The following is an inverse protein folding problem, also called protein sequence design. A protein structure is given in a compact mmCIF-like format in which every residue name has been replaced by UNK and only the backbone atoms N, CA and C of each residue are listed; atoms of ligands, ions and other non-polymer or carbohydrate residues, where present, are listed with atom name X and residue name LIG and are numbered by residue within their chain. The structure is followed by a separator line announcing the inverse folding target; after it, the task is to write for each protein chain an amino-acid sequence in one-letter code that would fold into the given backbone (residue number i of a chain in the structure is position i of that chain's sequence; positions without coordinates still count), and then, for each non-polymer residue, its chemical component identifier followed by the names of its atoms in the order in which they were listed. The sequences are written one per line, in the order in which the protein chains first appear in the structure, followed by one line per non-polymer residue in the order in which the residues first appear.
data_IF_504474877864
#
_entry.id   IF_504474877864
#
_cell.length_a   1.000
_cell.length_b   1.000
_cell.length_c   1.000
_cell.angle_alpha   90.00
_cell.angle_beta   90.00
_cell.angle_gamma   90.00
#
_symmetry.space_group_name_H-M   'P 1'
#
loop_
_entity.id
_entity.type
_entity.pdbx_description
1 polymer ?
#
# COMPACT_ATOMS: atom_id res chain seq x y z
N UNK A 1 -21.24 5.60 20.56
CA UNK A 1 -21.85 6.53 19.37
C UNK A 1 -21.27 7.94 20.15
N UNK A 2 -21.10 8.37 21.39
CA UNK A 2 -19.69 9.21 21.92
C UNK A 2 -18.50 9.64 21.34
N UNK A 3 -17.82 8.22 21.01
CA UNK A 3 -16.46 8.71 20.43
C UNK A 3 -16.95 8.72 18.93
N UNK A 4 -17.56 8.24 17.99
CA UNK A 4 -17.68 8.80 16.69
C UNK A 4 -18.18 10.04 17.05
N UNK A 5 -19.10 11.18 17.72
CA UNK A 5 -19.37 12.30 18.20
C UNK A 5 -17.90 12.91 17.88
N UNK A 6 -17.45 13.11 19.09
CA UNK A 6 -16.07 12.95 19.26
C UNK A 6 -14.94 13.81 18.16
N UNK A 7 -15.10 11.87 17.65
CA UNK A 7 -14.03 12.16 16.07
C UNK A 7 -14.68 13.35 14.99
N UNK A 8 -16.15 13.31 14.89
CA UNK A 8 -16.67 14.43 13.52
C UNK A 8 -16.43 15.60 14.26
N UNK A 9 -16.24 15.77 15.50
CA UNK A 9 -15.95 17.35 16.20
C UNK A 9 -14.80 17.90 15.67
N UNK A 10 -14.00 16.56 15.82
CA UNK A 10 -12.44 17.40 15.69
C UNK A 10 -11.73 17.32 14.27
N UNK A 11 -12.95 16.25 13.11
CA UNK A 11 -12.50 16.27 11.64
C UNK A 11 -13.88 16.49 10.96
N UNK A 12 -14.22 17.49 10.95
CA UNK A 12 -15.98 17.62 10.20
C UNK A 12 -15.85 17.81 9.03
N UNK A 13 -13.95 17.61 8.36
CA UNK A 13 -13.89 17.36 6.79
C UNK A 13 -14.23 16.10 6.06
N UNK A 14 -14.32 15.23 7.27
CA UNK A 14 -14.68 13.30 7.25
C UNK A 14 -16.08 13.10 7.31
N UNK A 15 -16.74 14.00 8.12
CA UNK A 15 -18.51 13.88 7.93
C UNK A 15 -19.10 14.87 6.66
N UNK A 16 -18.69 15.76 5.93
CA UNK A 16 -18.89 16.30 5.42
C UNK A 16 -18.80 15.37 4.05
N UNK A 17 -17.41 14.74 3.75
CA UNK A 17 -17.38 13.58 2.84
C UNK A 17 -18.27 12.88 3.14
N UNK A 18 -18.07 11.95 4.20
CA UNK A 18 -19.31 10.59 4.17
C UNK A 18 -20.63 11.59 3.43
N UNK A 19 -21.21 12.85 3.84
CA UNK A 19 -22.75 13.38 3.14
C UNK A 19 -22.54 13.84 1.60
N UNK A 20 -21.64 14.24 1.38
CA UNK A 20 -20.86 14.65 -0.06
C UNK A 20 -21.50 12.87 -0.86
N UNK A 21 -20.36 11.91 -0.53
CA UNK A 21 -20.65 10.72 -1.13
C UNK A 21 -22.45 9.94 -1.34
N UNK A 22 -22.79 10.23 -0.19
CA UNK A 22 -24.21 9.39 0.00
C UNK A 22 -24.83 10.58 -0.98
N UNK A 23 -24.69 11.88 -1.26
CA UNK A 23 -25.48 12.69 -1.73
C UNK A 23 -25.39 11.94 -3.49
N UNK A 24 -24.11 11.83 -4.09
CA UNK A 24 -23.54 11.24 -4.66
C UNK A 24 -23.99 9.96 -5.94
N UNK A 25 -24.25 9.06 -4.51
CA UNK A 25 -24.65 8.00 -4.55
C UNK A 25 -26.37 7.43 -5.21
N UNK A 26 -26.38 8.45 -3.86
CA UNK A 26 -28.73 8.89 -3.99
C UNK A 26 -28.65 9.36 -5.57
N UNK A 27 -27.64 10.22 -5.95
CA UNK A 27 -28.49 11.09 -7.16
C UNK A 27 -27.77 10.69 -8.52
N UNK A 28 -26.58 10.00 -8.56
CA UNK A 28 -26.13 9.76 -9.74
C UNK A 28 -25.49 8.34 -10.07
N UNK A 29 -25.35 7.52 -8.83
CA UNK A 29 -25.44 5.88 -8.85
C UNK A 29 -23.80 5.77 -9.02
N UNK A 30 -22.80 6.56 -8.83
CA UNK A 30 -22.00 6.62 -9.61
C UNK A 30 -21.06 7.34 -8.53
N UNK A 31 -19.55 7.15 -8.44
CA UNK A 31 -18.44 7.77 -7.96
C UNK A 31 -17.22 7.75 -8.98
N UNK A 32 -16.33 8.75 -8.65
CA UNK A 32 -15.38 8.60 -9.29
C UNK A 32 -14.34 8.83 -9.02
N UNK A 33 -13.31 8.16 -8.71
CA UNK A 33 -11.96 8.23 -7.68
C UNK A 33 -10.87 8.81 -7.63
N UNK A 34 -10.23 9.60 -7.34
CA UNK A 34 -9.14 10.27 -7.31
C UNK A 34 -8.61 10.18 -8.62
N UNK A 35 -7.93 8.77 -8.86
CA UNK A 35 -7.24 8.28 -9.81
C UNK A 35 -8.07 8.32 -11.30
N UNK A 36 -9.44 8.13 -11.35
CA UNK A 36 -9.80 8.69 -12.67
C UNK A 36 -11.22 7.01 -13.06
N UNK A 37 -10.67 6.30 -12.15
CA UNK A 37 -11.45 5.11 -11.86
C UNK A 37 -13.08 5.49 -11.71
N UNK A 38 -14.07 5.61 -12.62
CA UNK A 38 -15.38 5.60 -12.35
C UNK A 38 -15.84 3.37 -11.59
N UNK A 39 -16.74 3.73 -10.53
CA UNK A 39 -18.18 2.70 -10.20
C UNK A 39 -18.96 2.95 -10.16
N UNK A 40 -19.64 2.11 -10.46
CA UNK A 40 -21.63 2.35 -10.44
C UNK A 40 -22.25 1.49 -9.09
N UNK A 41 -22.83 2.30 -8.07
CA UNK A 41 -23.53 1.17 -7.30
C UNK A 41 -24.62 1.00 -7.86
N UNK A 42 -24.94 -0.31 -7.83
CA UNK A 42 -26.07 -0.84 -8.62
C UNK A 42 -27.06 -1.56 -7.66
N UNK A 43 -26.84 -1.41 -6.48
CA UNK A 43 -27.98 -2.31 -5.28
C UNK A 43 -28.53 -0.87 -4.86
N UNK A 44 -29.39 -1.22 -3.58
CA UNK A 44 -30.05 -0.54 -2.89
C UNK A 44 -29.41 0.20 -2.06
N UNK A 45 -28.95 1.81 -2.71
CA UNK A 45 -28.64 2.53 -2.35
C UNK A 45 -28.85 3.14 -0.52
N UNK A 46 -30.02 2.61 -0.09
CA UNK A 46 -30.64 3.04 1.54
C UNK A 46 -29.81 1.87 1.96
N UNK A 47 -29.04 0.80 1.31
CA UNK A 47 -28.51 0.24 2.69
C UNK A 47 -27.34 0.55 3.22
N UNK A 48 -27.15 0.55 4.27
CA UNK A 48 -25.72 0.93 5.26
C UNK A 48 -24.54 0.54 4.75
N UNK A 49 -24.42 -0.78 3.77
CA UNK A 49 -23.32 -1.26 3.49
C UNK A 49 -23.12 -0.81 2.13
N UNK A 50 -24.68 -0.50 1.35
CA UNK A 50 -23.76 0.27 -0.14
C UNK A 50 -23.16 1.98 0.63
N UNK A 51 -23.52 2.09 1.34
CA UNK A 51 -23.09 3.60 1.97
C UNK A 51 -21.41 3.03 2.53
N UNK A 52 -21.28 2.15 3.85
CA UNK A 52 -19.88 2.18 3.58
C UNK A 52 -18.69 1.65 2.40
N UNK A 53 -19.34 1.31 1.54
CA UNK A 53 -18.61 0.44 0.48
C UNK A 53 -18.54 1.85 -0.50
N UNK A 54 -19.74 2.59 -0.66
CA UNK A 54 -18.98 3.80 -1.22
C UNK A 54 -18.02 4.40 -0.61
N UNK A 55 -18.07 5.00 0.88
CA UNK A 55 -17.22 6.30 1.86
C UNK A 55 -16.16 5.21 1.30
N UNK A 56 -15.94 3.75 1.58
CA UNK A 56 -14.77 3.64 1.33
C UNK A 56 -14.04 3.49 -0.09
N UNK A 57 -14.69 3.76 -1.12
CA UNK A 57 -14.08 3.62 -2.58
C UNK A 57 -13.35 3.70 -2.78
N UNK A 58 -13.53 5.37 -2.75
CA UNK A 58 -12.20 6.41 -3.51
C UNK A 58 -10.98 6.22 -2.77
N UNK A 59 -10.71 6.31 -1.69
CA UNK A 59 -9.57 6.10 -0.76
C UNK A 59 -8.59 4.97 -1.27
N UNK A 60 -9.79 3.17 -1.04
CA UNK A 60 -8.94 2.42 -1.31
C UNK A 60 -8.38 2.31 -2.58
N UNK A 61 -8.87 2.90 -3.54
CA UNK A 61 -9.09 2.47 -4.98
C UNK A 61 -8.33 3.36 -5.89
N UNK A 62 -8.12 4.72 -5.06
CA UNK A 62 -6.67 5.46 -5.57
C UNK A 62 -5.49 4.70 -4.27
N UNK A 63 -5.52 4.27 -3.28
CA UNK A 63 -4.81 3.41 -2.80
C UNK A 63 -4.15 2.46 -3.49
N UNK A 64 -4.64 1.25 -4.02
CA UNK A 64 -4.68 0.42 -5.11
C UNK A 64 -4.01 1.15 -6.12
N UNK A 65 -4.83 2.10 -6.88
CA UNK A 65 -4.17 2.59 -8.12
C UNK A 65 -2.61 3.05 -8.23
N UNK A 66 -2.10 3.79 -7.36
CA UNK A 66 -0.88 3.83 -6.85
C UNK A 66 -0.56 2.95 -6.72
N UNK A 67 -0.44 1.48 -5.68
CA UNK A 67 0.48 0.67 -5.99
C UNK A 67 0.91 -0.08 -7.33
N UNK A 68 -0.07 -0.18 -8.01
CA UNK A 68 -0.19 -0.94 -9.22
C UNK A 68 0.76 0.19 -10.35
N UNK A 69 0.29 1.49 -10.39
CA UNK A 69 1.38 2.16 -10.96
C UNK A 69 2.49 2.14 -10.77
N UNK A 70 2.89 1.88 -9.00
CA UNK A 70 4.30 2.19 -8.84
C UNK A 70 4.87 0.21 -9.07
N UNK A 71 3.93 -0.48 -9.07
CA UNK A 71 4.29 -2.45 -9.25
C UNK A 71 4.96 -2.12 -10.79
N UNK A 72 3.65 -1.41 -11.78
CA UNK A 72 3.94 -1.73 -13.34
C UNK A 72 6.16 -0.80 -13.59
N UNK A 73 6.07 0.11 -12.66
CA UNK A 73 7.68 1.19 -12.98
C UNK A 73 8.62 0.01 -12.56
N UNK A 74 8.21 -0.70 -11.05
CA UNK A 74 9.16 -1.19 -10.67
C UNK A 74 9.42 -2.81 -11.85
N UNK A 75 8.47 -3.51 -11.97
CA UNK A 75 8.67 -4.63 -13.23
C UNK A 75 8.96 -4.18 -14.24
N UNK A 76 9.01 -2.97 -14.88
CA UNK A 76 9.44 -2.52 -16.67
C UNK A 76 10.88 -2.17 -15.70
N UNK A 77 11.44 -1.60 -14.56
CA UNK A 77 12.90 -1.87 -14.52
C UNK A 77 13.92 -2.75 -14.13
N UNK A 78 13.42 -3.74 -14.56
CA UNK A 78 13.82 -5.09 -14.45
C UNK A 78 15.15 -5.09 -13.26
N UNK A 79 14.56 -4.42 -12.29
CA UNK A 79 15.76 -5.09 -10.98
C UNK A 79 15.69 -5.96 -10.38
N UNK A 80 14.60 -6.32 -10.16
CA UNK A 80 14.09 -7.51 -9.17
C UNK A 80 13.03 -7.96 -10.12
N UNK A 81 13.16 -9.47 -8.84
CA UNK A 81 11.81 -10.08 -9.70
C UNK A 81 10.44 -9.62 -8.68
N UNK A 82 9.29 -9.48 -9.35
CA UNK A 82 7.88 -9.36 -8.74
C UNK A 82 7.67 -10.45 -8.18
N UNK A 83 7.02 -11.03 -7.15
CA UNK A 83 6.50 -12.32 -6.53
C UNK A 83 5.14 -11.72 -6.19
N UNK A 84 4.79 -10.80 -4.91
CA UNK A 84 3.15 -10.61 -5.32
C UNK A 84 2.46 -9.03 -4.54
N UNK A 85 1.44 -9.50 -4.92
CA UNK A 85 0.91 -7.95 -4.62
C UNK A 85 -0.05 -8.27 -3.66
N UNK A 86 0.02 -7.50 -2.32
CA UNK A 86 -0.81 -7.86 -1.06
C UNK A 86 -1.73 -6.68 -1.01
N UNK A 87 -2.66 -5.72 -1.35
CA UNK A 87 -3.52 -4.92 -0.84
C UNK A 87 -2.91 -3.70 -1.15
N UNK A 88 -2.18 -2.80 -0.11
CA UNK A 88 -1.17 -1.83 -0.54
C UNK A 88 0.38 -2.05 -0.29
N UNK A 89 0.63 -3.64 -0.16
CA UNK A 89 1.91 -3.63 -1.07
C UNK A 89 2.31 -4.53 -1.90
N UNK A 90 3.82 -4.47 -1.77
CA UNK A 90 4.04 -5.61 -2.88
C UNK A 90 5.34 -6.02 -2.44
N UNK A 91 5.79 -7.45 -2.90
CA UNK A 91 6.98 -8.35 -2.25
C UNK A 91 7.91 -8.78 -4.02
N UNK A 92 9.04 -8.29 -3.07
CA UNK A 92 9.60 -8.64 -4.41
C UNK A 92 11.14 -9.25 -4.02
N UNK A 93 11.68 -9.94 -4.64
CA UNK A 93 12.92 -10.97 -4.79
C UNK A 93 14.16 -10.02 -5.42
N UNK A 94 15.37 -10.12 -4.70
CA UNK A 94 16.20 -9.58 -5.10
C UNK A 94 17.81 -10.44 -4.51
N UNK A 95 19.05 -10.37 -5.55
CA UNK A 95 19.70 -10.27 -4.85
C UNK A 95 20.43 -9.82 -3.49
N UNK A 96 20.53 -10.63 -2.13
CA UNK A 96 21.12 -9.78 -1.30
C UNK A 96 22.25 -9.07 -1.57
N UNK A 97 23.36 -9.06 -1.85
CA UNK A 97 24.51 -8.49 -2.53
C UNK A 97 24.15 -6.91 -2.61
N UNK A 98 23.45 -7.16 -3.57
CA UNK A 98 22.41 -5.45 -4.27
C UNK A 98 21.34 -4.73 -3.35
N UNK A 99 21.17 -5.41 -2.07
CA UNK A 99 20.14 -4.74 -1.19
C UNK A 99 19.98 -3.05 -1.14
N UNK A 100 21.71 -2.98 -0.86
CA UNK A 100 21.69 -1.30 -0.85
C UNK A 100 21.75 -0.41 -2.21
N UNK A 101 21.44 -0.83 -3.06
CA UNK A 101 21.48 -0.69 -4.43
C UNK A 101 19.98 -0.71 -5.17
N UNK A 102 19.64 -1.99 -4.90
CA UNK A 102 18.00 -2.05 -5.41
C UNK A 102 16.52 -1.63 -4.55
N UNK A 103 16.84 -1.35 -3.24
CA UNK A 103 16.00 -0.98 -2.22
C UNK A 103 15.84 0.66 -2.49
N UNK A 104 16.83 1.55 -2.81
CA UNK A 104 16.40 3.01 -3.08
C UNK A 104 15.98 2.96 -4.35
N UNK A 105 16.11 2.40 -5.57
CA UNK A 105 15.42 2.35 -6.37
C UNK A 105 14.43 1.89 -6.96
N UNK A 106 13.89 1.27 -5.97
CA UNK A 106 12.14 0.46 -5.71
C UNK A 106 11.01 1.68 -5.48
N UNK A 107 12.30 2.01 -3.55
CA UNK A 107 11.97 3.49 -3.06
C UNK A 107 10.87 4.60 -3.73
N UNK A 108 12.35 4.90 -5.09
CA UNK A 108 12.69 5.98 -6.10
C UNK A 108 11.03 5.29 -6.77
N UNK A 109 11.22 4.15 -7.49
CA UNK A 109 9.70 4.03 -8.18
C UNK A 109 8.37 3.77 -8.03
N UNK A 110 8.66 3.75 -6.78
CA UNK A 110 6.99 2.97 -6.20
C UNK A 110 6.62 4.95 -5.65
N UNK A 111 7.62 5.79 -5.11
CA UNK A 111 6.96 7.49 -5.21
C UNK A 111 6.26 7.74 -6.06
N UNK A 112 4.39 8.32 -5.85
CA UNK A 112 3.82 8.57 -6.48
C UNK A 112 3.73 9.88 -6.09
N UNK A 113 3.33 11.12 -6.41
CA UNK A 113 2.42 12.35 -6.13
C UNK A 113 1.10 12.56 -6.99
N UNK A 114 0.00 12.35 -5.96
CA UNK A 114 -1.25 12.59 -6.21
C UNK A 114 -1.51 13.99 -6.26
N UNK A 115 -1.87 14.38 -7.84
CA UNK A 115 -2.53 16.12 -7.90
C UNK A 115 -3.51 15.83 -7.14
N UNK A 116 -3.98 16.89 -6.06
CA UNK A 116 -5.58 17.72 -5.20
C UNK A 116 -5.82 18.98 -6.45
N UNK A 117 -6.70 19.23 -5.76
CA UNK A 117 -7.77 20.18 -6.09
C UNK A 117 -6.85 21.23 -5.35
N UNK A 118 -6.74 22.77 -6.28
CA UNK A 118 -5.47 23.81 -5.57
C UNK A 118 -4.53 23.74 -5.55
N UNK A 119 -4.01 22.79 -6.50
CA UNK A 119 -2.51 22.77 -6.59
C UNK A 119 -1.75 22.18 -5.63
N UNK A 120 -2.58 21.25 -4.75
CA UNK A 120 -1.79 20.53 -3.26
C UNK A 120 -1.66 19.13 -3.71
N UNK A 121 -0.64 18.40 -3.77
CA UNK A 121 -0.23 17.31 -4.31
C UNK A 121 -0.48 16.61 -2.93
N UNK A 122 -0.52 14.88 -2.94
CA UNK A 122 -0.95 14.23 -1.80
C UNK A 122 0.62 12.76 -1.82
N UNK A 123 1.13 12.91 -1.03
CA UNK A 123 2.09 11.38 -1.15
C UNK A 123 1.75 10.51 -0.22
N UNK A 124 1.67 9.60 -0.61
CA UNK A 124 1.61 8.72 0.53
C UNK A 124 2.54 7.68 0.78
N UNK A 125 3.01 7.75 2.18
CA UNK A 125 4.02 7.33 3.09
C UNK A 125 4.11 5.82 2.43
N UNK A 126 5.02 5.33 2.49
CA UNK A 126 5.60 3.54 2.54
C UNK A 126 6.49 3.27 3.51
N UNK A 127 6.36 2.10 4.11
CA UNK A 127 7.63 1.48 5.05
C UNK A 127 8.14 0.19 4.15
N UNK A 128 9.33 -0.11 4.10
CA UNK A 128 9.96 -1.18 3.90
C UNK A 128 10.69 -2.29 4.99
N UNK A 129 9.93 -3.58 4.62
CA UNK A 129 10.73 -4.59 5.81
C UNK A 129 11.85 -5.96 4.72
N UNK A 130 12.39 -6.08 4.83
CA UNK A 130 13.38 -7.22 4.30
C UNK A 130 13.37 -8.36 5.70
N UNK A 131 14.03 -9.62 4.57
CA UNK A 131 13.88 -10.51 5.30
C UNK A 131 14.30 -11.79 4.05
N UNK A 132 14.35 -13.14 5.27
CA UNK A 132 14.52 -14.95 4.02
C UNK A 132 13.07 -15.26 4.35
N UNK A 133 12.36 -14.72 4.78
CA UNK A 133 11.15 -15.23 4.71
C UNK A 133 9.98 -14.28 5.42
N UNK A 134 8.90 -14.80 5.22
CA UNK A 134 7.72 -13.80 4.79
C UNK A 134 7.06 -13.93 6.82
N UNK A 135 7.39 -13.96 7.47
CA UNK A 135 7.15 -14.30 8.82
C UNK A 135 7.89 -12.90 9.94
N UNK A 136 7.45 -12.61 10.64
CA UNK A 136 8.23 -11.46 11.18
C UNK A 136 9.41 -11.54 11.83
N UNK A 137 10.30 -10.67 11.88
CA UNK A 137 11.27 -10.58 13.23
C UNK A 137 11.34 -11.22 14.01
N UNK A 138 11.46 -12.05 15.01
CA UNK A 138 11.99 -12.62 16.04
C UNK A 138 13.28 -13.03 16.84
N UNK A 139 13.18 -13.81 18.24
CA UNK A 139 14.45 -14.34 18.16
C UNK A 139 14.27 -15.89 17.84
N UNK A 140 13.11 -16.23 17.71
CA UNK A 140 12.91 -17.77 17.30
C UNK A 140 12.88 -17.80 15.94
N UNK A 141 12.81 -16.47 14.88
CA UNK A 141 12.98 -16.14 13.60
C UNK A 141 13.55 -15.07 13.38
N UNK A 142 15.02 -15.24 13.34
CA UNK A 142 15.90 -14.32 13.21
C UNK A 142 15.69 -13.64 11.85
N UNK A 143 15.12 -14.67 10.54
CA UNK A 143 15.27 -14.40 9.47
C UNK A 143 13.85 -13.74 8.51
N UNK A 144 13.39 -13.19 10.00
CA UNK A 144 12.30 -12.85 9.28
C UNK A 144 11.90 -11.85 9.01
N UNK A 145 10.93 -11.23 8.62
CA UNK A 145 10.85 -9.03 8.22
C UNK A 145 11.38 -8.31 9.29
N UNK A 146 12.17 -7.79 8.65
CA UNK A 146 12.75 -6.14 10.17
C UNK A 146 12.14 -5.41 9.05
N UNK A 147 12.21 -4.39 9.59
CA UNK A 147 12.23 -2.53 8.83
C UNK A 147 13.84 -2.68 8.61
N UNK A 148 14.00 -1.82 7.05
CA UNK A 148 14.66 -1.57 6.22
C UNK A 148 15.17 -0.76 6.74
N UNK A 149 16.69 -0.21 7.04
CA UNK A 149 17.14 0.83 7.57
C UNK A 149 18.59 1.66 6.80
N UNK A 150 18.27 2.28 6.49
CA UNK A 150 19.62 2.47 5.31
C UNK A 150 21.05 2.59 6.04
N UNK A 151 22.03 1.89 5.82
CA UNK A 151 23.56 1.98 6.68
C UNK A 151 23.34 1.01 7.81
N UNK A 152 22.07 0.28 8.29
CA UNK A 152 22.52 -0.91 9.01
C UNK A 152 23.07 -1.89 8.68
N UNK A 153 24.21 -2.02 9.24
CA UNK A 153 25.25 -3.20 8.90
C UNK A 153 24.35 -4.15 9.46
N UNK A 154 23.96 -4.86 8.85
CA UNK A 154 23.29 -6.05 9.26
C UNK A 154 24.37 -6.97 9.29
N UNK A 155 24.88 -7.23 10.30
CA UNK A 155 25.55 -8.70 9.97
C UNK A 155 24.78 -9.71 9.57
N UNK A 156 25.59 -9.71 8.20
CA UNK A 156 24.97 -10.72 6.95
C UNK A 156 24.94 -12.18 7.83
N UNK A 157 23.36 -12.85 7.86
CA UNK A 157 24.02 -14.04 8.54
C UNK A 157 24.49 -14.68 8.09
N UNK A 158 25.70 -15.44 8.13
CA UNK A 158 26.19 -16.04 7.20
C UNK A 158 25.75 -16.89 6.37
N UNK A 159 25.83 -17.22 5.26
CA UNK A 159 25.05 -18.36 4.55
C UNK A 159 25.24 -19.75 4.89
N UNK A 160 24.38 -19.86 5.62
CA UNK A 160 23.75 -21.19 6.03
C UNK A 160 24.35 -22.05 5.04
N UNK A 161 24.85 -22.28 4.45
CA UNK A 161 25.32 -23.42 3.04
C UNK A 161 24.25 -24.32 3.03
N UNK A 162 23.38 -23.87 2.76
CA UNK A 162 22.15 -24.82 2.67
C UNK A 162 22.38 -26.05 1.20
N UNK A 163 23.30 -25.55 0.02
CA UNK A 163 24.01 -26.55 -0.42
C UNK A 163 25.00 -27.76 0.26
N UNK A 164 25.55 -27.27 1.40
CA UNK A 164 26.21 -28.38 2.22
C UNK A 164 25.34 -29.47 2.68
N UNK A 165 24.34 -29.39 2.84
CA UNK A 165 23.39 -29.92 3.92
C UNK A 165 22.64 -31.15 3.12
N UNK A 166 22.67 -30.74 1.39
CA UNK A 166 21.62 -31.72 0.34
C UNK A 166 22.62 -32.61 -0.17
N UNK A 167 24.08 -32.54 -0.13
CA UNK A 167 24.68 -33.34 -0.61
C UNK A 167 25.67 -34.27 0.25
N UNK A 168 25.00 -34.54 1.37
CA UNK A 168 25.39 -35.75 2.19
C UNK A 168 24.95 -36.56 2.63
#
# INVERSE_FOLDING_TARGET
MEFQSKYFKLFPAHQMWHSWVEHQIRSHQKLLSLSGRLRHFLDDFDSPKALRDAIAYDPQGSLSDIVKQGMLRVHSAYICELLLETHDSITVQYPQEKEDEIIPQITKLLHNELPLQHGRTLTIPYGCQTGWNWSKFSKDNPNGLKEYKPNDKRTRAKEVDILDRVIR
#
